data_IF_104857930939
#
_entry.id   IF_104857930939
#
_cell.length_a   1.000
_cell.length_b   1.000
_cell.length_c   1.000
_cell.angle_alpha   90.00
_cell.angle_beta   90.00
_cell.angle_gamma   90.00
#
_symmetry.space_group_name_H-M   'P 1'
#
loop_
_entity.id
_entity.type
_entity.pdbx_description
1 polymer ?
#
# COMPACT_ATOMS: atom_id res chain seq x y z
N UNK A 1 -1.22 -22.74 -0.31
CA UNK A 1 -2.38 -22.84 1.12
C UNK A 1 -1.00 -23.19 2.11
N UNK A 2 -0.81 -22.01 2.67
CA UNK A 2 0.04 -22.00 3.92
C UNK A 2 -0.08 -22.83 4.66
N UNK A 3 1.53 -23.05 4.99
CA UNK A 3 1.45 -24.35 5.92
C UNK A 3 1.63 -23.85 7.39
N UNK A 4 2.05 -24.58 8.13
CA UNK A 4 2.06 -24.52 9.88
C UNK A 4 3.72 -23.99 10.02
N UNK A 5 4.80 -23.63 9.04
CA UNK A 5 5.59 -23.41 9.13
C UNK A 5 5.80 -21.69 8.72
N UNK A 6 5.01 -21.34 7.69
CA UNK A 6 4.41 -20.32 6.81
C UNK A 6 4.07 -19.25 7.77
N UNK A 7 3.01 -19.94 8.69
CA UNK A 7 2.29 -18.81 9.85
C UNK A 7 3.32 -18.63 10.76
N UNK A 8 4.66 -19.79 11.64
CA UNK A 8 5.48 -19.28 12.47
C UNK A 8 6.75 -18.40 11.81
N UNK A 9 6.79 -18.01 10.73
CA UNK A 9 7.66 -17.51 9.95
C UNK A 9 7.16 -15.84 9.75
N UNK A 10 5.49 -16.13 9.41
CA UNK A 10 4.99 -14.72 9.62
C UNK A 10 4.81 -13.78 10.77
N UNK A 11 4.73 -14.73 12.34
CA UNK A 11 4.61 -14.21 13.61
C UNK A 11 6.11 -13.67 14.07
N UNK A 12 7.08 -14.27 13.62
CA UNK A 12 8.58 -14.38 13.82
C UNK A 12 8.94 -12.68 13.24
N UNK A 13 8.60 -12.89 11.69
CA UNK A 13 8.44 -11.45 10.66
C UNK A 13 8.33 -10.33 11.84
N UNK A 14 7.05 -10.60 12.18
CA UNK A 14 6.36 -9.53 13.19
C UNK A 14 6.73 -8.82 14.41
N UNK A 15 7.15 -10.01 14.91
CA UNK A 15 7.82 -9.70 16.03
C UNK A 15 9.23 -8.98 16.25
N UNK A 16 9.60 -9.33 14.80
CA UNK A 16 11.63 -8.97 14.62
C UNK A 16 11.16 -6.78 13.84
N UNK A 17 10.41 -7.01 13.34
CA UNK A 17 9.95 -5.98 12.52
C UNK A 17 10.53 -4.89 13.04
N UNK A 18 10.86 -3.30 12.89
CA UNK A 18 10.93 -2.36 13.35
C UNK A 18 9.47 -1.73 14.30
N UNK A 19 9.38 -1.01 15.45
CA UNK A 19 8.83 -0.50 15.90
C UNK A 19 8.08 0.22 15.28
N UNK A 20 8.26 1.32 13.96
CA UNK A 20 7.90 2.32 13.53
C UNK A 20 6.97 1.39 12.07
N UNK A 21 7.33 0.24 11.19
CA UNK A 21 6.78 -0.55 10.89
C UNK A 21 5.42 -0.80 11.15
N UNK A 22 5.45 -2.07 12.97
CA UNK A 22 4.55 -2.84 13.54
C UNK A 22 3.39 -1.33 13.61
N UNK A 23 3.60 -0.09 14.13
CA UNK A 23 2.85 0.95 14.72
C UNK A 23 1.74 1.54 13.17
N UNK A 24 2.25 0.58 11.91
CA UNK A 24 2.09 1.93 10.90
C UNK A 24 0.10 1.76 11.45
N UNK A 25 -0.58 2.65 10.85
CA UNK A 25 -2.09 2.76 11.08
C UNK A 25 -2.52 1.88 9.86
N UNK A 26 -3.78 1.38 9.80
CA UNK A 26 -4.31 0.18 8.77
C UNK A 26 -5.54 0.51 8.44
N UNK A 27 -5.58 1.53 9.19
CA UNK A 27 -7.32 2.25 8.55
C UNK A 27 -6.92 3.81 8.51
N UNK A 28 -7.93 4.85 7.84
CA UNK A 28 -7.50 6.31 7.74
C UNK A 28 -8.26 7.10 9.53
N UNK A 29 -8.44 6.00 10.52
CA UNK A 29 -9.30 6.23 11.24
C UNK A 29 -8.42 6.77 12.74
N UNK A 30 -7.16 5.76 12.28
CA UNK A 30 -5.81 5.51 13.02
C UNK A 30 -5.08 6.62 12.19
N UNK A 31 -5.33 7.14 11.34
CA UNK A 31 -3.87 8.07 10.73
C UNK A 31 -4.43 9.58 11.05
N UNK A 32 -2.86 9.89 12.05
CA UNK A 32 -2.97 11.26 12.37
C UNK A 32 -2.29 12.40 11.59
N UNK A 33 -3.25 13.91 11.98
CA UNK A 33 -2.29 14.72 11.22
C UNK A 33 -3.02 15.20 9.60
N UNK A 34 -3.28 14.22 8.92
CA UNK A 34 -3.52 14.46 7.68
C UNK A 34 -5.08 15.10 7.12
N UNK A 35 -5.83 15.77 8.19
CA UNK A 35 -7.44 15.46 7.87
C UNK A 35 -7.36 16.33 6.70
N UNK A 36 -6.88 17.63 6.13
CA UNK A 36 -6.89 18.21 5.59
C UNK A 36 -6.99 17.38 3.78
N UNK A 37 -6.33 16.00 4.03
CA UNK A 37 -5.55 15.42 2.95
C UNK A 37 -6.51 14.14 2.43
N UNK A 38 -6.62 13.70 3.89
CA UNK A 38 -7.53 11.98 3.61
C UNK A 38 -7.99 11.79 4.73
N UNK A 39 -8.95 13.14 5.57
CA UNK A 39 -9.76 13.59 6.67
C UNK A 39 -11.49 13.26 6.11
N UNK A 40 -12.24 12.58 6.79
CA UNK A 40 -13.59 12.41 6.12
C UNK A 40 -14.07 13.62 5.19
N UNK A 41 -14.82 13.95 4.17
CA UNK A 41 -15.20 14.80 2.85
C UNK A 41 -14.54 15.35 2.42
N UNK A 42 -12.82 14.98 1.86
CA UNK A 42 -12.07 15.33 1.00
C UNK A 42 -12.33 14.57 0.19
N UNK A 43 -12.00 15.74 -1.22
CA UNK A 43 -11.61 14.78 -2.47
C UNK A 43 -10.99 13.53 -2.42
N UNK A 44 -9.98 13.13 -1.90
CA UNK A 44 -9.14 12.36 -1.39
C UNK A 44 -9.74 10.63 -0.61
N UNK A 45 -10.71 11.35 0.08
CA UNK A 45 -10.95 10.15 1.04
C UNK A 45 -12.30 9.64 -0.15
N UNK A 46 -13.21 10.65 -0.62
CA UNK A 46 -14.34 9.59 -0.99
C UNK A 46 -14.10 9.16 -2.66
N UNK A 47 -12.64 9.67 -3.44
CA UNK A 47 -12.37 8.99 -4.14
C UNK A 47 -11.63 7.54 -3.29
N UNK A 48 -11.58 7.32 -2.80
CA UNK A 48 -10.44 5.98 -2.20
C UNK A 48 -11.82 5.36 -1.83
N UNK A 49 -12.69 6.08 -0.84
CA UNK A 49 -14.51 5.28 -0.47
C UNK A 49 -14.93 4.93 -1.29
N UNK A 50 -15.28 5.32 -2.75
CA UNK A 50 -15.98 5.05 -3.99
C UNK A 50 -14.91 3.87 -4.76
N UNK A 51 -14.15 3.81 -4.06
CA UNK A 51 -12.84 3.06 -5.16
C UNK A 51 -13.05 3.76 -6.77
N UNK A 52 -12.44 5.21 -6.74
CA UNK A 52 -12.40 5.65 -7.92
C UNK A 52 -11.04 6.58 -7.99
N UNK A 53 -10.07 5.49 -7.58
CA UNK A 53 -8.53 6.05 -7.82
C UNK A 53 -8.38 6.41 -8.67
N UNK A 54 -7.15 7.48 -8.88
CA UNK A 54 -6.56 7.80 -10.04
C UNK A 54 -4.91 7.88 -9.52
N UNK A 55 -4.04 7.98 -10.54
CA UNK A 55 -2.86 8.14 -9.76
C UNK A 55 -2.59 9.05 -9.34
N UNK A 56 -1.49 9.16 -8.02
CA UNK A 56 -1.39 10.12 -6.72
C UNK A 56 -0.38 10.11 -6.77
N UNK A 57 0.52 11.47 -6.70
CA UNK A 57 1.53 12.13 -5.80
C UNK A 57 1.53 12.97 -4.66
N UNK A 58 2.25 11.57 -3.48
CA UNK A 58 2.42 12.32 -2.43
C UNK A 58 3.81 13.13 -2.28
N UNK A 59 2.99 14.05 -1.74
CA UNK A 59 4.79 15.01 -1.76
C UNK A 59 4.69 15.65 0.08
N UNK A 60 5.96 15.72 0.72
CA UNK A 60 5.81 16.22 2.22
C UNK A 60 7.04 15.71 2.80
N UNK A 61 7.66 16.15 4.07
CA UNK A 61 8.46 15.36 4.44
C UNK A 61 8.74 13.94 5.12
N UNK A 62 9.93 13.42 5.10
CA UNK A 62 9.87 11.95 5.54
C UNK A 62 9.46 12.28 6.66
N UNK A 63 8.55 10.82 7.19
CA UNK A 63 8.05 10.50 7.83
C UNK A 63 6.80 11.17 8.31
N UNK A 64 5.70 11.78 6.95
CA UNK A 64 4.50 12.06 7.06
C UNK A 64 3.42 11.16 6.34
N UNK A 65 3.73 9.60 6.67
CA UNK A 65 2.94 8.91 6.66
C UNK A 65 2.81 8.65 4.95
N UNK A 66 3.38 8.92 3.77
CA UNK A 66 3.29 8.68 2.72
C UNK A 66 2.91 7.16 2.27
N UNK A 67 3.55 6.34 2.37
CA UNK A 67 3.59 4.56 2.48
C UNK A 67 2.70 4.40 3.17
N UNK A 68 2.12 4.97 4.50
CA UNK A 68 1.15 4.62 5.05
C UNK A 68 -0.09 4.76 4.35
N UNK A 69 0.06 5.80 3.76
CA UNK A 69 -1.36 6.09 2.96
C UNK A 69 -1.95 5.12 2.41
N UNK A 70 -0.78 5.09 1.11
CA UNK A 70 -0.84 4.32 0.14
C UNK A 70 -1.13 2.86 0.31
N UNK A 71 -0.72 2.33 1.65
CA UNK A 71 -1.25 0.77 1.58
C UNK A 71 -2.52 0.69 2.49
N UNK A 72 -3.29 2.23 3.23
CA UNK A 72 -4.46 1.85 3.59
C UNK A 72 -5.23 1.98 2.46
N UNK A 73 -4.58 2.71 1.91
CA UNK A 73 -5.65 2.72 0.13
C UNK A 73 -5.61 1.28 -0.59
N UNK A 74 -4.41 0.39 -0.76
CA UNK A 74 -4.72 -0.64 -1.13
C UNK A 74 -5.44 -1.63 -0.78
N UNK A 75 -5.42 -1.49 0.80
CA UNK A 75 -6.22 -2.41 1.95
C UNK A 75 -7.53 -2.15 1.44
N UNK A 76 -8.14 -0.69 1.42
CA UNK A 76 -9.79 -0.19 1.28
C UNK A 76 -10.21 -0.99 0.06
N UNK A 77 -9.22 -0.56 -0.78
CA UNK A 77 -9.46 -1.11 -2.26
C UNK A 77 -9.70 -2.50 -2.76
N UNK A 78 -9.29 -3.15 -1.55
CA UNK A 78 -8.55 -4.83 -1.95
C UNK A 78 -7.75 -5.22 -2.67
N UNK A 79 -7.08 -4.08 -3.28
CA UNK A 79 -5.82 -4.26 -4.05
C UNK A 79 -4.38 -4.85 -3.60
N UNK A 80 -3.67 -5.84 -4.60
CA UNK A 80 -2.16 -6.34 -4.37
C UNK A 80 -1.57 -4.50 -4.31
N UNK A 81 -1.08 -4.38 -2.95
CA UNK A 81 0.13 -3.39 -3.10
C UNK A 81 1.56 -4.14 -2.88
N UNK A 82 2.04 -3.25 -4.13
CA UNK A 82 3.33 -2.97 -4.51
C UNK A 82 4.17 -2.25 -4.39
N UNK A 83 5.38 -2.19 -3.83
CA UNK A 83 6.31 -1.42 -3.43
C UNK A 83 7.65 -1.12 -4.56
N UNK A 84 7.83 -0.09 -5.30
CA UNK A 84 8.96 -0.04 -6.15
C UNK A 84 9.94 1.07 -4.97
N UNK A 85 11.27 0.51 -5.19
CA UNK A 85 12.20 1.83 -5.00
C UNK A 85 12.60 2.79 -6.21
N UNK A 86 12.37 3.81 -5.92
CA UNK A 86 12.89 5.05 -7.13
C UNK A 86 15.01 4.70 -7.27
N UNK A 87 15.15 4.94 -6.01
CA UNK A 87 16.42 4.62 -6.12
C UNK A 87 17.61 3.50 -6.31
N UNK A 88 16.47 2.56 -6.12
CA UNK A 88 17.65 0.62 -6.36
C UNK A 88 16.59 0.13 -7.42
N UNK A 89 15.65 0.49 -7.58
CA UNK A 89 15.00 -0.25 -9.19
C UNK A 89 14.80 -0.49 -10.16
N UNK A 90 15.11 -0.90 -11.43
CA UNK A 90 15.28 -0.68 -12.58
C UNK A 90 14.06 -0.56 -13.49
N UNK A 91 14.37 -0.24 -14.84
CA UNK A 91 13.34 -0.92 -15.97
C UNK A 91 12.92 -2.58 -15.87
N UNK A 92 13.91 -3.00 -15.95
CA UNK A 92 13.46 -4.67 -15.93
C UNK A 92 12.10 -4.98 -14.39
N UNK A 93 12.99 -4.58 -13.12
CA UNK A 93 11.35 -4.25 -12.09
C UNK A 93 10.30 -4.10 -12.40
N UNK A 94 10.49 -2.88 -13.28
CA UNK A 94 8.78 -2.34 -13.13
C UNK A 94 8.17 -3.14 -14.67
N UNK A 95 8.91 -3.75 -15.30
CA UNK A 95 8.37 -4.62 -16.19
C UNK A 95 7.62 -5.52 -15.71
N UNK A 96 8.53 -6.25 -14.87
CA UNK A 96 8.16 -7.50 -14.38
C UNK A 96 6.38 -7.31 -13.43
N UNK A 97 6.37 -6.35 -12.67
CA UNK A 97 5.66 -5.79 -11.91
C UNK A 97 4.46 -5.72 -12.52
N UNK A 98 4.45 -5.09 -13.68
CA UNK A 98 3.47 -4.61 -14.44
C UNK A 98 2.92 -5.74 -15.61
N UNK A 99 3.68 -6.63 -14.97
CA UNK A 99 3.14 -7.87 -16.38
C UNK A 99 2.46 -8.88 -15.08
N UNK A 100 3.24 -9.03 -13.76
CA UNK A 100 2.54 -9.85 -12.70
C UNK A 100 0.80 -9.33 -12.29
N UNK A 101 1.07 -7.70 -12.33
CA UNK A 101 -0.25 -7.25 -12.42
C UNK A 101 -1.49 -7.34 -13.29
N UNK A 102 -1.00 -7.70 -14.65
CA UNK A 102 -1.97 -7.63 -15.58
C UNK A 102 -2.38 -9.44 -15.46
N UNK A 103 -1.32 -10.40 -14.82
CA UNK A 103 -2.07 -11.93 -14.11
C UNK A 103 -3.02 -11.58 -13.41
N UNK A 104 -2.83 -10.94 -12.25
CA UNK A 104 -3.86 -10.54 -11.29
C UNK A 104 -4.77 -10.05 -11.59
N UNK A 105 -4.97 -9.39 -12.48
CA UNK A 105 -6.05 -8.73 -12.62
C UNK A 105 -6.86 -9.63 -14.27
N UNK A 106 -6.21 -10.78 -14.55
CA UNK A 106 -6.93 -11.49 -15.77
C UNK A 106 -7.31 -12.25 -15.11
N UNK A 107 -6.49 -13.36 -14.22
CA UNK A 107 -7.01 -14.35 -13.52
C UNK A 107 -8.10 -14.00 -12.11
N UNK A 108 -7.71 -12.83 -11.59
CA UNK A 108 -8.29 -12.83 -10.06
C UNK A 108 -9.19 -11.77 -10.12
N UNK A 109 -9.30 -10.97 -11.24
CA UNK A 109 -10.33 -9.35 -11.15
C UNK A 109 -9.53 -8.24 -10.42
N UNK A 110 -7.95 -9.11 -9.58
CA UNK A 110 -7.64 -8.15 -8.32
C UNK A 110 -6.82 -6.65 -9.23
N UNK A 111 -7.02 -5.78 -8.16
CA UNK A 111 -6.26 -4.51 -8.91
C UNK A 111 -4.92 -4.43 -8.39
N UNK A 112 -4.19 -3.71 -8.78
CA UNK A 112 -2.76 -3.48 -8.50
C UNK A 112 -2.70 -1.99 -8.00
N UNK A 113 -1.99 -1.85 -7.05
CA UNK A 113 -1.56 -0.77 -6.31
C UNK A 113 0.13 -1.08 -6.62
N UNK A 114 0.37 0.17 -7.31
CA UNK A 114 1.81 0.15 -7.69
C UNK A 114 2.07 1.63 -6.95
N UNK A 115 3.32 1.37 -5.54
CA UNK A 115 3.54 2.37 -5.06
C UNK A 115 5.44 2.83 -5.13
N UNK A 116 6.10 3.81 -5.83
CA UNK A 116 6.88 3.85 -5.70
C UNK A 116 7.56 4.72 -4.88
N UNK A 117 8.55 4.61 -4.39
CA UNK A 117 9.28 5.19 -2.94
C UNK A 117 10.51 5.90 -3.32
#
# INVERSE_FOLDING_TARGET
MADLFDVKLAHDLDRTAPLADRLRPVSFDEFFGQERAVGPGTILRHAIENDELFSIIFWGPPGSGKTTVARIIARLTESAFVQLSAVSSGKADLTRIVREAEERRKFHGQRTVLFID
#
